data_IF_434648763367
#
_entry.id   IF_434648763367
#
_cell.length_a   1.000
_cell.length_b   1.000
_cell.length_c   1.000
_cell.angle_alpha   90.00
_cell.angle_beta   90.00
_cell.angle_gamma   90.00
#
_symmetry.space_group_name_H-M   'P 1'
#
loop_
_entity.id
_entity.type
_entity.pdbx_description
1 polymer ?
#
# COMPACT_ATOMS: atom_id res chain seq x y z
N UNK A 1 -22.00 4.04 2.43
CA UNK A 1 -21.79 2.98 3.27
C UNK A 1 -20.34 2.72 3.74
N UNK A 2 -19.76 3.22 4.74
CA UNK A 2 -18.52 2.67 5.05
C UNK A 2 -17.10 2.38 4.20
N UNK A 3 -16.71 2.47 3.16
CA UNK A 3 -15.94 1.68 2.40
C UNK A 3 -14.59 2.29 2.55
N UNK A 4 -14.43 3.72 3.21
CA UNK A 4 -13.40 4.49 3.64
C UNK A 4 -13.08 3.51 4.98
N UNK A 5 -11.86 3.61 5.54
CA UNK A 5 -11.31 3.47 6.69
C UNK A 5 -10.92 4.75 7.43
N UNK A 6 -10.84 6.05 6.69
CA UNK A 6 -10.87 6.75 7.24
C UNK A 6 -9.99 7.69 7.16
N UNK A 7 -9.13 8.98 7.86
CA UNK A 7 -8.31 9.66 7.53
C UNK A 7 -7.30 8.90 8.62
N UNK A 8 -6.15 9.10 8.40
CA UNK A 8 -4.54 8.84 9.50
C UNK A 8 -3.60 9.72 8.67
N UNK A 9 -3.37 10.78 9.73
CA UNK A 9 -2.67 11.37 9.21
C UNK A 9 -2.77 12.93 7.85
N UNK A 10 -4.28 12.30 7.66
CA UNK A 10 -5.41 13.46 6.61
C UNK A 10 -5.47 12.65 5.18
N UNK A 11 -4.70 11.43 5.15
CA UNK A 11 -4.77 10.59 3.75
C UNK A 11 -6.07 9.46 3.84
N UNK A 12 -7.12 9.91 3.07
CA UNK A 12 -8.17 9.23 3.06
C UNK A 12 -7.98 7.82 3.06
N UNK A 13 -7.53 6.41 3.49
CA UNK A 13 -7.20 5.34 2.98
C UNK A 13 -8.56 4.55 3.57
N UNK A 14 -8.99 4.13 1.64
CA UNK A 14 -10.44 2.84 1.26
C UNK A 14 -9.49 1.75 1.64
N UNK A 15 -10.92 0.90 2.12
CA UNK A 15 -11.09 -0.63 1.74
C UNK A 15 -10.33 -0.85 0.34
N UNK A 16 -9.37 -1.69 0.29
CA UNK A 16 -8.99 -2.55 -0.93
C UNK A 16 -10.25 -3.04 -2.19
N UNK A 17 -11.17 -3.40 -1.88
CA UNK A 17 -12.42 -3.58 -2.58
C UNK A 17 -12.86 -2.65 -3.30
N UNK A 18 -13.14 -1.53 -2.76
CA UNK A 18 -13.58 0.11 -3.06
C UNK A 18 -12.25 0.41 -3.78
N UNK A 19 -11.45 1.04 -3.28
CA UNK A 19 -9.89 0.89 -4.44
C UNK A 19 -9.75 0.23 -5.53
N UNK A 20 -10.18 -0.87 -5.98
CA UNK A 20 -10.52 -1.57 -6.92
C UNK A 20 -11.40 -1.15 -8.11
N UNK A 21 -12.77 -0.96 -7.43
CA UNK A 21 -14.00 -0.43 -7.69
C UNK A 21 -13.60 0.66 -8.48
N UNK A 22 -13.21 1.74 -7.11
CA UNK A 22 -13.22 3.45 -8.09
C UNK A 22 -12.07 3.39 -9.35
N UNK A 23 -10.88 2.50 -9.28
CA UNK A 23 -9.83 2.39 -10.20
C UNK A 23 -10.31 1.91 -11.09
N UNK A 24 -10.93 1.04 -11.27
CA UNK A 24 -11.20 0.20 -12.50
C UNK A 24 -11.92 1.75 -13.49
N UNK A 25 -12.84 2.29 -13.19
CA UNK A 25 -13.24 2.89 -13.77
C UNK A 25 -12.50 4.64 -14.16
N UNK A 26 -11.11 4.71 -13.74
CA UNK A 26 -10.72 6.04 -13.29
C UNK A 26 -9.32 5.80 -14.16
N UNK A 27 -8.55 6.70 -14.53
CA UNK A 27 -7.10 7.09 -14.90
C UNK A 27 -6.30 6.84 -13.53
N UNK A 28 -6.85 7.10 -12.35
CA UNK A 28 -6.00 7.10 -10.93
C UNK A 28 -5.66 5.86 -10.39
N UNK A 29 -4.13 5.19 -10.34
CA UNK A 29 -4.01 4.79 -9.83
C UNK A 29 -3.91 3.97 -8.56
N UNK A 30 -4.06 2.76 -7.54
CA UNK A 30 -4.23 2.69 -6.69
C UNK A 30 -2.46 2.75 -5.86
N UNK A 31 -2.59 2.97 -4.40
CA UNK A 31 -1.60 3.20 -3.84
C UNK A 31 -1.32 1.94 -2.72
N UNK A 32 -1.09 1.31 -2.72
CA UNK A 32 -1.29 0.22 -1.47
C UNK A 32 0.34 0.49 -0.81
N UNK A 33 0.16 0.72 0.50
CA UNK A 33 1.01 0.79 1.36
C UNK A 33 1.36 -0.59 2.57
N UNK A 34 2.13 -0.96 2.24
CA UNK A 34 2.17 -2.58 2.99
C UNK A 34 3.13 -2.20 4.17
N UNK A 35 2.47 -2.44 5.63
CA UNK A 35 3.09 -2.42 6.20
C UNK A 35 3.30 -3.67 7.59
N UNK A 36 3.97 -3.63 8.49
CA UNK A 36 3.63 -4.87 9.85
C UNK A 36 3.98 -3.96 11.37
N UNK A 37 3.54 -4.55 11.75
CA UNK A 37 3.49 -4.72 13.39
C UNK A 37 4.95 -4.21 13.59
N UNK A 38 5.23 -3.96 15.07
CA UNK A 38 6.42 -3.60 15.52
C UNK A 38 7.54 -3.33 14.38
N UNK A 39 7.36 -2.39 13.58
CA UNK A 39 7.98 -2.01 12.02
C UNK A 39 8.99 -0.09 12.47
N UNK A 40 9.86 -0.02 12.90
CA UNK A 40 10.38 1.17 12.73
C UNK A 40 10.31 2.50 12.03
N UNK A 41 10.42 1.33 10.86
CA UNK A 41 10.60 2.40 9.45
C UNK A 41 9.30 2.64 8.62
N UNK A 42 7.93 1.33 9.12
CA UNK A 42 6.73 1.79 8.92
C UNK A 42 6.52 3.32 9.49
N UNK A 43 6.57 3.10 10.90
CA UNK A 43 6.07 4.38 11.75
C UNK A 43 6.63 5.46 11.16
N UNK A 44 7.96 5.18 10.89
CA UNK A 44 8.68 6.72 10.80
C UNK A 44 8.21 6.91 9.27
N UNK A 45 7.79 6.01 8.60
CA UNK A 45 6.85 6.68 7.16
C UNK A 45 5.52 7.17 7.08
N UNK A 46 4.95 6.51 8.48
CA UNK A 46 3.35 7.12 8.73
C UNK A 46 3.57 8.63 9.18
N UNK A 47 4.46 9.04 9.89
CA UNK A 47 4.69 9.93 11.31
C UNK A 47 5.05 11.17 10.37
N UNK A 48 6.17 10.88 9.25
CA UNK A 48 7.25 11.65 8.85
C UNK A 48 6.89 12.16 7.52
N UNK A 49 6.66 11.22 6.58
CA UNK A 49 6.26 11.23 4.82
C UNK A 49 5.02 11.57 4.69
N UNK A 50 4.28 10.48 5.29
CA UNK A 50 2.61 9.90 4.89
C UNK A 50 1.97 11.20 5.66
N UNK A 51 2.15 11.90 6.82
CA UNK A 51 1.89 12.99 6.94
C UNK A 51 1.84 14.22 6.76
N UNK A 52 2.80 15.12 5.73
CA UNK A 52 3.35 16.02 5.32
C UNK A 52 2.31 16.49 4.46
N UNK A 53 1.83 17.75 4.73
CA UNK A 53 0.28 18.23 3.64
C UNK A 53 0.59 18.21 2.19
N UNK A 54 2.04 18.37 1.66
CA UNK A 54 2.58 17.81 0.27
C UNK A 54 1.94 16.65 0.04
N UNK A 55 2.47 15.81 0.74
CA UNK A 55 2.40 14.06 0.18
C UNK A 55 1.36 13.75 0.59
N UNK A 56 0.24 14.66 1.36
CA UNK A 56 -1.23 13.74 1.93
C UNK A 56 -2.09 14.56 0.31
N UNK A 57 -1.64 15.74 -0.33
CA UNK A 57 -2.44 16.35 -0.90
C UNK A 57 -2.43 15.64 -2.14
N UNK A 58 -1.27 15.33 -2.29
CA UNK A 58 -0.69 14.51 -3.79
C UNK A 58 -1.30 13.37 -3.91
N UNK A 59 -1.33 12.98 -2.57
CA UNK A 59 -2.27 11.11 -2.44
C UNK A 59 -3.50 11.13 -2.80
N UNK A 60 -4.15 12.02 -1.78
CA UNK A 60 -6.12 11.88 -1.92
C UNK A 60 -5.85 12.46 -3.54
N UNK A 61 -5.41 13.43 -4.12
CA UNK A 61 -5.87 14.13 -5.08
C UNK A 61 -5.95 13.26 -6.55
N UNK A 62 -4.75 12.39 -6.66
CA UNK A 62 -4.19 11.32 -7.88
C UNK A 62 -3.93 9.73 -7.15
N UNK A 63 -4.75 9.85 -6.15
CA UNK A 63 -4.49 8.15 -5.96
C UNK A 63 -5.20 7.09 -5.01
N UNK A 64 -5.49 5.90 -5.29
CA UNK A 64 -6.74 5.66 -4.44
C UNK A 64 -5.58 4.60 -3.59
N UNK A 65 -5.55 5.48 -2.15
CA UNK A 65 -4.86 4.62 -0.99
C UNK A 65 -4.93 3.92 0.07
N UNK A 66 -4.53 2.63 0.09
CA UNK A 66 -4.94 1.58 0.95
C UNK A 66 -3.56 1.12 1.68
N UNK A 67 -3.90 1.02 3.20
CA UNK A 67 -3.27 0.35 4.05
C UNK A 67 -3.49 -0.91 4.06
N UNK A 68 -2.27 -1.76 4.09
CA UNK A 68 -2.68 -3.74 4.19
C UNK A 68 -1.34 -3.91 5.26
N UNK A 69 -1.62 -4.76 6.17
CA UNK A 69 -1.33 -5.54 7.07
C UNK A 69 -0.45 -6.88 6.26
N UNK A 70 0.81 -6.68 6.23
CA UNK A 70 1.34 -7.34 5.17
C UNK A 70 1.70 -9.03 6.10
N UNK A 71 0.85 -8.94 7.07
CA UNK A 71 0.99 -10.07 8.41
C UNK A 71 -0.55 -10.40 9.10
N UNK A 72 -1.24 -9.69 7.95
CA UNK A 72 -2.75 -9.67 8.12
C UNK A 72 -3.03 -11.24 8.41
N UNK A 73 -3.73 -11.97 9.81
CA UNK A 73 -4.59 -12.81 10.05
C UNK A 73 -5.85 -13.30 9.11
N UNK A 74 -6.38 -12.45 8.48
CA UNK A 74 -7.73 -12.61 8.14
C UNK A 74 -8.00 -12.58 6.35
N UNK A 75 -8.60 -13.65 5.85
CA UNK A 75 -8.85 -13.14 4.12
C UNK A 75 -8.94 -11.97 3.49
N UNK A 76 -7.83 -12.11 2.59
CA UNK A 76 -8.26 -10.74 1.93
C UNK A 76 -8.47 -10.63 0.51
N UNK A 77 -10.18 -10.10 0.01
CA UNK A 77 -10.10 -10.48 -1.13
C UNK A 77 -9.31 -9.59 -2.16
N UNK A 78 -9.01 -9.75 -3.05
CA UNK A 78 -8.62 -9.05 -4.74
C UNK A 78 -8.79 -9.31 -5.81
N UNK A 79 -8.96 -8.97 -6.52
CA UNK A 79 -9.00 -8.93 -7.85
C UNK A 79 -9.80 -10.40 -7.82
N UNK A 80 -11.11 -10.59 -7.63
CA UNK A 80 -12.40 -11.51 -7.58
C UNK A 80 -11.38 -12.55 -7.32
N UNK A 81 -10.41 -12.82 -6.45
CA UNK A 81 -9.61 -14.27 -5.98
C UNK A 81 -9.50 -13.88 -4.50
N UNK A 82 -9.87 -14.95 -3.23
CA UNK A 82 -9.53 -14.83 -2.05
C UNK A 82 -8.30 -15.02 -1.66
N UNK A 83 -7.19 -14.16 -0.73
CA UNK A 83 -6.09 -14.25 -0.14
C UNK A 83 -6.10 -15.00 0.71
N UNK A 84 -5.28 -15.58 1.31
CA UNK A 84 -5.25 -15.96 2.68
C UNK A 84 -4.02 -16.40 3.43
N UNK A 85 -3.38 -16.20 4.68
CA UNK A 85 -2.16 -15.89 5.43
C UNK A 85 -2.14 -17.38 6.28
N UNK A 86 -1.20 -18.80 5.36
CA UNK A 86 -1.20 -19.72 5.89
C UNK A 86 -0.50 -19.86 6.91
N UNK A 87 -0.17 -19.10 8.31
CA UNK A 87 0.27 -19.34 9.02
C UNK A 87 -0.20 -17.78 10.00
N UNK A 88 -1.67 -18.09 10.27
CA UNK A 88 -1.83 -16.48 10.78
C UNK A 88 -1.67 -16.28 12.30
N UNK A 89 -1.03 -17.26 13.19
CA UNK A 89 -0.53 -17.46 14.62
C UNK A 89 0.96 -17.58 14.73
N UNK A 90 1.70 -17.18 13.44
CA UNK A 90 2.87 -17.11 13.27
C UNK A 90 3.40 -15.78 13.11
N UNK A 91 3.82 -14.85 13.83
CA UNK A 91 3.79 -13.55 13.78
C UNK A 91 5.47 -12.66 13.37
N UNK A 92 6.67 -14.34 14.35
CA UNK A 92 8.25 -13.67 14.06
C UNK A 92 9.02 -13.87 12.91
N UNK A 93 8.15 -14.88 12.25
CA UNK A 93 9.06 -15.36 11.20
C UNK A 93 8.76 -14.91 9.71
N UNK A 94 9.87 -15.31 8.78
CA UNK A 94 8.82 -14.88 7.57
C UNK A 94 7.54 -15.47 7.14
N UNK A 95 6.76 -15.51 7.83
CA UNK A 95 5.43 -15.52 6.79
C UNK A 95 4.23 -14.81 7.04
N UNK A 96 3.96 -13.99 5.86
CA UNK A 96 3.38 -13.26 5.10
C UNK A 96 1.91 -13.92 4.42
N UNK A 97 1.23 -12.63 4.28
CA UNK A 97 -0.36 -12.90 4.05
C UNK A 97 -0.02 -13.24 2.68
N UNK A 98 -0.56 -13.89 1.49
CA UNK A 98 0.00 -14.36 0.90
C UNK A 98 -0.51 -13.52 -0.45
N UNK A 99 -1.32 -12.41 -0.43
CA UNK A 99 -1.69 -11.11 -1.34
C UNK A 99 -0.01 -10.87 -0.99
N UNK A 100 0.44 -10.11 0.09
CA UNK A 100 1.69 -9.20 -0.07
C UNK A 100 2.77 -9.96 -0.70
N UNK A 101 3.09 -11.57 -0.53
CA UNK A 101 3.64 -12.32 -1.60
C UNK A 101 3.34 -12.25 -2.96
N UNK A 102 2.17 -12.27 -3.50
CA UNK A 102 2.04 -12.10 -4.88
C UNK A 102 2.13 -10.56 -5.17
N UNK A 103 1.76 -9.58 -4.53
CA UNK A 103 2.28 -8.24 -4.97
C UNK A 103 3.42 -7.84 -5.10
N UNK A 104 4.18 -8.49 -4.24
CA UNK A 104 5.67 -7.93 -3.82
C UNK A 104 6.24 -8.77 -4.41
N UNK A 105 7.60 -8.10 -5.08
CA UNK A 105 8.68 -8.83 -5.28
C UNK A 105 9.61 -8.37 -4.22
N UNK A 106 10.70 -9.57 -4.38
CA UNK A 106 11.73 -9.46 -3.26
C UNK A 106 12.85 -8.89 -4.14
N UNK A 107 13.72 -7.91 -3.25
CA UNK A 107 14.65 -7.85 -3.63
C UNK A 107 16.13 -8.26 -3.12
N UNK A 108 17.01 -8.87 -3.72
CA UNK A 108 18.22 -9.13 -3.12
C UNK A 108 18.35 -10.59 -2.52
N UNK A 109 16.60 -11.26 -2.75
CA UNK A 109 16.31 -12.24 -1.80
C UNK A 109 15.34 -11.58 -0.45
N UNK A 110 15.38 -10.73 -0.39
CA UNK A 110 14.72 -10.00 1.03
C UNK A 110 13.53 -9.35 0.51
N UNK A 111 12.40 -9.43 1.60
CA UNK A 111 11.21 -8.51 1.42
C UNK A 111 11.67 -6.85 2.60
N UNK A 112 11.35 -5.86 2.25
CA UNK A 112 11.36 -4.44 3.30
C UNK A 112 10.34 -4.08 3.41
N UNK A 113 10.22 -3.29 4.75
CA UNK A 113 8.99 -2.96 4.99
C UNK A 113 9.67 -1.26 5.92
N UNK A 114 8.44 -0.73 5.30
CA UNK A 114 7.22 -1.13 4.34
C UNK A 114 7.54 -1.18 3.26
N UNK A 115 6.66 -1.29 2.10
CA UNK A 115 6.44 -1.41 0.59
C UNK A 115 5.36 -0.69 -0.07
N UNK A 116 5.58 0.11 -0.69
CA UNK A 116 4.77 1.09 -1.47
C UNK A 116 4.35 0.11 -2.81
N UNK A 117 3.48 -0.09 -3.35
CA UNK A 117 2.70 -0.55 -4.66
C UNK A 117 1.85 0.05 -5.28
N UNK A 118 2.19 0.99 -6.62
CA UNK A 118 1.34 1.27 -7.43
C UNK A 118 0.44 0.07 -8.03
N UNK A 119 -0.66 0.32 -8.44
CA UNK A 119 -1.13 -0.65 -9.37
C UNK A 119 -2.29 0.31 -9.76
N UNK A 120 -2.31 0.00 -11.32
CA UNK A 120 -3.59 0.30 -12.14
C UNK A 120 -4.44 0.30 -11.88
N UNK A 121 -5.79 0.18 -12.75
CA UNK A 121 -7.45 -0.33 -12.88
C UNK A 121 -7.16 -1.48 -13.22
N UNK A 122 -6.35 -2.14 -14.05
CA UNK A 122 -6.50 -3.43 -14.49
C UNK A 122 -5.42 -4.67 -14.11
N UNK A 123 -5.12 -3.96 -12.81
CA UNK A 123 -4.09 -4.50 -11.61
C UNK A 123 -2.90 -5.02 -12.25
N UNK A 124 -2.78 -4.17 -12.87
CA UNK A 124 -1.01 -4.09 -13.65
C UNK A 124 0.01 -3.59 -12.55
N UNK A 125 1.04 -3.61 -11.85
CA UNK A 125 1.92 -2.95 -10.89
C UNK A 125 2.91 -2.17 -12.06
N UNK A 126 2.67 -1.19 -11.29
CA UNK A 126 3.50 0.44 -12.11
C UNK A 126 5.01 0.40 -11.91
N UNK A 127 4.85 0.59 -10.30
CA UNK A 127 6.30 0.87 -9.78
C UNK A 127 6.13 0.13 -7.98
N UNK A 128 7.30 -0.53 -7.57
CA UNK A 128 7.43 -0.81 -6.09
C UNK A 128 8.68 -0.39 -5.67
N UNK A 129 7.98 0.57 -4.24
CA UNK A 129 8.76 1.06 -3.70
C UNK A 129 9.42 0.46 -2.06
N UNK A 130 10.57 -0.36 -1.88
CA UNK A 130 11.16 -0.61 -0.70
C UNK A 130 11.27 0.43 -0.13
N UNK A 131 11.21 -0.08 1.58
CA UNK A 131 11.45 0.46 2.72
C UNK A 131 11.40 1.99 2.70
N UNK A 132 12.00 2.69 3.55
CA UNK A 132 11.45 4.20 4.10
C UNK A 132 11.58 5.33 2.83
N UNK A 133 10.56 5.82 2.25
CA UNK A 133 10.92 7.27 1.60
C UNK A 133 10.63 8.42 2.24
N UNK A 134 11.79 9.14 1.91
CA UNK A 134 11.54 10.25 2.34
C UNK A 134 10.79 11.30 1.83
N UNK A 135 10.22 12.68 1.84
CA UNK A 135 9.25 13.30 2.08
C UNK A 135 9.46 13.58 0.11
N UNK A 136 10.79 14.02 -0.01
CA UNK A 136 11.24 15.01 -1.33
C UNK A 136 11.73 13.50 -2.32
N UNK A 137 11.33 11.93 -1.88
CA UNK A 137 11.50 11.24 -2.50
C UNK A 137 10.23 10.84 -2.97
N UNK A 138 9.47 10.75 -2.41
CA UNK A 138 8.16 10.23 -2.07
C UNK A 138 7.03 11.44 -3.64
N UNK A 139 7.28 12.86 -3.05
CA UNK A 139 7.02 13.68 -4.23
C UNK A 139 7.33 13.37 -5.36
N UNK A 140 9.01 13.19 -5.78
CA UNK A 140 9.54 13.06 -6.86
C UNK A 140 8.75 11.68 -7.72
N UNK A 141 8.28 10.58 -6.93
CA UNK A 141 8.17 9.75 -7.33
C UNK A 141 6.33 9.18 -7.54
N UNK A 142 5.66 10.11 -6.72
CA UNK A 142 4.45 9.88 -6.98
C UNK A 142 4.41 11.13 -8.46
N UNK A 143 5.02 12.02 -8.30
CA UNK A 143 4.95 13.29 -9.57
C UNK A 143 5.47 12.76 -11.07
N UNK A 144 6.02 11.77 -10.60
CA UNK A 144 6.47 11.03 -12.41
C UNK A 144 5.20 9.85 -12.43
N UNK A 145 4.91 9.44 -11.45
CA UNK A 145 3.86 8.60 -11.89
C UNK A 145 2.38 9.29 -12.64
N UNK A 146 2.03 10.04 -12.01
CA UNK A 146 1.14 11.16 -12.64
C UNK A 146 1.40 11.81 -13.65
N UNK A 147 1.99 12.14 -13.71
CA UNK A 147 2.59 12.42 -15.30
C UNK A 147 2.69 11.24 -16.38
N UNK A 148 2.52 10.34 -16.28
CA UNK A 148 2.37 9.23 -17.50
C UNK A 148 1.30 9.32 -17.89
#
# INVERSE_FOLDING_TARGET
>A
IGFAQGFDNGIYWLELQEAERLAADSDKNMLLFFYRENCEYCEKMKTQTLSDPSVVKLINDHFFPVMLDGKSKDPIMYNNKEYLNDKPNVQDAPYFHNLYKELVDMKDGNYYWPTIVIINGNHEKIIQGQGFWPKEQTLRNLAYIISK
#
